data_IF_699735353274
#
_entry.id   IF_699735353274
#
_cell.length_a   1.000
_cell.length_b   1.000
_cell.length_c   1.000
_cell.angle_alpha   90.00
_cell.angle_beta   90.00
_cell.angle_gamma   90.00
#
_symmetry.space_group_name_H-M   'P 1'
#
loop_
_entity.id
_entity.type
_entity.pdbx_description
1 polymer ?
#
# COMPACT_ATOMS: atom_id res chain seq x y z
N UNK A 1 -12.79 14.92 15.75
CA UNK A 1 -11.96 13.71 15.86
C UNK A 1 -12.96 12.16 16.17
N UNK A 2 -14.37 12.69 16.60
CA UNK A 2 -15.09 11.81 17.31
C UNK A 2 -16.09 10.98 16.48
N UNK A 3 -15.88 10.54 15.19
CA UNK A 3 -16.73 9.58 14.86
C UNK A 3 -15.15 8.80 14.00
N UNK A 4 -13.98 8.78 14.23
CA UNK A 4 -13.21 7.99 13.77
C UNK A 4 -13.36 6.20 14.64
N UNK A 5 -13.67 5.16 14.08
CA UNK A 5 -13.45 3.64 15.03
C UNK A 5 -11.99 3.84 15.15
N UNK A 6 -11.43 4.41 16.10
CA UNK A 6 -10.08 4.23 16.82
C UNK A 6 -9.41 2.58 16.89
N UNK A 7 -10.50 1.98 17.62
CA UNK A 7 -9.97 0.81 18.02
C UNK A 7 -9.79 -0.20 16.84
N UNK A 8 -11.10 -0.14 15.77
CA UNK A 8 -11.35 -0.98 14.60
C UNK A 8 -9.98 -0.16 13.44
N UNK A 9 -9.32 0.69 13.79
CA UNK A 9 -8.45 1.45 13.08
C UNK A 9 -7.28 0.76 13.64
N UNK A 10 -6.83 0.88 14.50
CA UNK A 10 -5.91 0.35 15.29
C UNK A 10 -5.76 -0.98 15.09
N UNK A 11 -6.62 -1.61 14.79
CA UNK A 11 -6.53 -3.59 14.70
C UNK A 11 -5.83 -3.81 13.43
N UNK A 12 -6.04 -2.76 12.92
CA UNK A 12 -6.04 -2.67 11.25
C UNK A 12 -4.98 -2.85 10.56
N UNK A 13 -4.36 -1.58 11.36
CA UNK A 13 -2.85 -0.92 11.39
C UNK A 13 -2.00 -2.00 12.03
N UNK A 14 -2.29 -3.07 12.76
CA UNK A 14 -1.89 -3.94 13.16
C UNK A 14 -1.52 -5.23 12.58
N UNK A 15 -2.86 -6.04 12.12
CA UNK A 15 -3.23 -6.92 10.88
C UNK A 15 -2.07 -6.39 9.56
N UNK A 16 -2.20 -5.03 8.93
CA UNK A 16 -1.18 -4.73 8.04
C UNK A 16 -0.26 -4.61 8.67
N UNK A 17 0.07 -4.35 9.91
CA UNK A 17 1.86 -4.36 10.13
C UNK A 17 2.52 -6.02 10.07
N UNK A 18 2.04 -7.02 10.58
CA UNK A 18 1.96 -8.34 10.60
C UNK A 18 1.78 -9.27 9.21
N UNK A 19 0.93 -8.67 8.22
CA UNK A 19 1.07 -9.20 6.93
C UNK A 19 2.23 -8.95 6.23
N UNK A 20 2.62 -7.30 6.43
CA UNK A 20 3.70 -7.02 5.65
C UNK A 20 5.08 -7.79 6.05
N UNK A 21 5.61 -7.81 7.12
CA UNK A 21 6.34 -8.43 8.11
C UNK A 21 6.50 -9.74 7.56
N UNK A 22 5.34 -10.58 7.67
CA UNK A 22 5.26 -11.67 7.37
C UNK A 22 5.59 -12.15 5.52
N UNK A 23 5.20 -11.00 5.13
CA UNK A 23 5.63 -11.71 3.26
C UNK A 23 6.96 -11.20 2.98
N UNK A 24 7.65 -9.93 3.81
CA UNK A 24 9.09 -9.32 3.90
C UNK A 24 9.74 -10.71 4.03
N UNK A 25 9.66 -11.32 5.07
CA UNK A 25 10.08 -12.53 5.81
C UNK A 25 10.34 -14.40 5.35
N UNK A 26 8.95 -14.04 4.43
CA UNK A 26 8.50 -15.17 3.59
C UNK A 26 9.46 -14.93 2.14
N UNK A 27 9.54 -13.48 1.54
CA UNK A 27 10.18 -13.34 0.67
C UNK A 27 11.63 -13.56 0.56
N UNK A 28 12.72 -13.53 1.70
CA UNK A 28 13.60 -13.49 2.40
C UNK A 28 13.76 -15.01 2.19
N UNK A 29 12.59 -16.10 2.98
CA UNK A 29 12.93 -17.44 3.13
C UNK A 29 12.28 -17.87 2.05
N UNK A 30 11.86 -17.41 0.99
CA UNK A 30 12.15 -17.95 -0.61
C UNK A 30 13.29 -18.08 -1.07
N UNK A 31 14.14 -16.71 -1.22
CA UNK A 31 15.47 -16.91 -1.48
C UNK A 31 16.46 -17.49 -1.05
N UNK A 32 16.27 -18.09 0.13
CA UNK A 32 17.34 -18.80 0.59
C UNK A 32 16.95 -20.53 0.53
N UNK A 33 15.38 -20.74 0.75
CA UNK A 33 15.00 -22.24 0.86
C UNK A 33 13.98 -22.78 -0.64
N UNK A 34 13.67 -21.57 -1.43
CA UNK A 34 12.44 -21.58 -2.52
C UNK A 34 11.21 -22.48 -2.17
N UNK A 35 10.39 -23.05 -2.84
CA UNK A 35 9.17 -23.43 -2.47
C UNK A 35 8.32 -22.73 -2.03
N UNK A 36 7.62 -23.19 -0.93
CA UNK A 36 5.98 -23.04 -0.39
C UNK A 36 6.38 -20.95 0.25
N UNK A 37 7.46 -20.68 0.50
CA UNK A 37 7.86 -19.52 1.01
C UNK A 37 7.20 -18.43 -0.21
N UNK A 38 7.59 -18.71 -1.42
CA UNK A 38 7.12 -17.97 -2.88
C UNK A 38 5.54 -17.04 -2.65
N UNK A 39 4.66 -18.43 -2.69
CA UNK A 39 3.55 -18.28 -2.74
C UNK A 39 2.90 -18.03 -1.48
N UNK A 40 3.83 -17.94 0.05
CA UNK A 40 3.17 -17.63 1.16
C UNK A 40 3.55 -15.92 0.78
N UNK A 41 4.76 -15.30 0.43
CA UNK A 41 4.26 -14.39 0.07
C UNK A 41 3.56 -13.40 -0.77
N UNK A 42 3.91 -14.02 -2.03
CA UNK A 42 2.59 -13.85 -3.01
C UNK A 42 1.03 -13.71 -2.22
N UNK A 43 0.51 -14.23 -1.53
CA UNK A 43 -0.81 -14.74 -0.63
C UNK A 43 -0.70 -13.42 0.60
N UNK A 44 0.24 -12.77 0.96
CA UNK A 44 0.29 -12.18 2.42
C UNK A 44 0.51 -10.70 1.57
N UNK A 45 1.09 -10.50 0.55
CA UNK A 45 1.31 -9.28 -0.44
C UNK A 45 -0.31 -8.76 -0.71
N UNK A 46 -1.33 -9.95 -1.28
CA UNK A 46 -2.53 -9.20 -1.93
C UNK A 46 -3.28 -9.08 -0.53
N UNK A 47 -3.06 -10.08 0.62
CA UNK A 47 -3.64 -9.85 1.61
C UNK A 47 -3.43 -8.03 2.11
N UNK A 48 -2.02 -8.05 2.11
CA UNK A 48 -1.38 -6.47 2.64
C UNK A 48 -2.18 -5.21 1.94
N UNK A 49 -2.71 -5.38 0.23
CA UNK A 49 -2.81 -4.45 -0.30
C UNK A 49 -5.13 -4.71 -0.43
N UNK A 50 -5.39 -5.91 0.23
CA UNK A 50 -6.80 -5.58 0.11
C UNK A 50 -6.60 -4.83 2.04
N UNK A 51 -6.23 -5.50 2.77
CA UNK A 51 -6.16 -4.46 4.61
C UNK A 51 -6.10 -3.03 3.98
N UNK A 52 -4.97 -2.72 3.54
CA UNK A 52 -4.88 -1.37 2.66
C UNK A 52 -6.28 -0.70 2.41
N UNK A 53 -6.89 -1.30 0.93
CA UNK A 53 -7.75 -1.28 0.72
C UNK A 53 -8.93 -0.40 2.00
N UNK A 54 -9.19 -1.47 2.88
CA UNK A 54 -10.01 -1.49 3.88
C UNK A 54 -9.81 -0.32 4.84
N UNK A 55 -8.34 0.26 4.78
CA UNK A 55 -8.13 1.08 5.45
C UNK A 55 -8.65 2.65 4.99
N UNK A 56 -8.27 2.61 3.90
CA UNK A 56 -8.55 3.59 3.18
C UNK A 56 -10.05 3.45 2.89
N UNK A 57 -11.27 2.83 3.02
CA UNK A 57 -12.14 3.13 3.33
C UNK A 57 -12.75 3.45 4.85
N UNK A 58 -12.36 3.18 5.73
CA UNK A 58 -12.32 3.32 6.87
C UNK A 58 -11.67 5.28 7.26
N UNK A 59 -10.76 5.61 6.40
CA UNK A 59 -10.36 6.92 6.12
C UNK A 59 -11.33 7.50 5.04
N UNK A 60 -11.90 7.25 4.44
CA UNK A 60 -13.45 7.38 3.26
C UNK A 60 -13.70 8.70 4.27
N UNK A 61 -15.19 8.65 5.37
CA UNK A 61 -15.43 10.11 5.87
C UNK A 61 -14.69 10.69 6.24
N UNK A 62 -13.75 10.49 6.72
CA UNK A 62 -12.26 11.82 6.77
C UNK A 62 -12.30 12.47 6.34
N UNK A 63 -11.81 12.16 5.14
CA UNK A 63 -11.74 12.34 3.74
C UNK A 63 -12.34 13.27 3.11
N UNK A 64 -13.63 12.71 3.15
CA UNK A 64 -14.88 13.19 2.09
C UNK A 64 -15.44 14.52 3.43
N UNK A 65 -14.75 14.39 4.44
CA UNK A 65 -15.61 15.94 5.09
C UNK A 65 -14.72 17.02 4.42
N UNK A 66 -13.19 16.72 4.29
CA UNK A 66 -12.56 17.85 3.32
C UNK A 66 -12.84 18.16 1.76
N UNK A 67 -12.61 17.12 0.77
CA UNK A 67 -13.06 16.75 -0.06
C UNK A 67 -13.66 16.01 -0.50
N UNK A 68 -15.45 16.24 -0.96
CA UNK A 68 -16.07 14.99 -1.34
C UNK A 68 -16.33 14.21 -2.72
N UNK A 69 -15.61 14.80 -3.73
CA UNK A 69 -15.11 14.08 -4.92
C UNK A 69 -14.05 13.97 -5.21
N UNK A 70 -13.46 14.09 -4.91
CA UNK A 70 -11.45 13.25 -4.30
C UNK A 70 -11.58 12.21 -3.56
N UNK A 71 -12.46 12.32 -2.29
CA UNK A 71 -12.48 11.43 -1.12
C UNK A 71 -13.11 10.01 -2.37
N UNK A 72 -13.69 10.39 -2.61
CA UNK A 72 -15.01 8.68 -3.19
C UNK A 72 -13.63 8.54 -4.83
N UNK A 73 -13.38 9.01 -5.60
CA UNK A 73 -12.67 8.92 -6.32
C UNK A 73 -11.19 8.06 -5.92
N UNK A 74 -10.62 8.71 -4.63
CA UNK A 74 -8.86 8.09 -4.34
C UNK A 74 -9.75 6.95 -3.34
N UNK A 75 -11.29 6.50 -3.21
CA UNK A 75 -11.33 5.32 -2.72
C UNK A 75 -11.50 3.93 -3.44
N UNK A 76 -11.77 4.48 -4.79
CA UNK A 76 -12.13 3.60 -6.11
C UNK A 76 -10.41 3.52 -6.11
N UNK A 77 -9.89 4.47 -6.55
CA UNK A 77 -8.53 4.12 -6.94
C UNK A 77 -8.14 3.13 -5.85
N UNK A 78 -7.97 3.23 -4.56
CA UNK A 78 -7.22 2.11 -3.71
C UNK A 78 -7.84 1.21 -3.54
N UNK A 79 -9.07 0.61 -4.01
CA UNK A 79 -10.01 -0.63 -4.22
C UNK A 79 -8.83 -0.93 -5.70
N UNK A 80 -8.96 -0.51 -6.96
CA UNK A 80 -8.50 -0.84 -8.18
C UNK A 80 -7.06 -1.38 -7.70
N UNK A 81 -6.52 -0.80 -7.07
CA UNK A 81 -5.20 -0.91 -6.52
C UNK A 81 -4.80 -2.42 -5.65
N UNK A 82 -6.03 -2.28 -4.65
CA UNK A 82 -5.76 -3.58 -4.04
C UNK A 82 -5.94 -4.68 -5.33
N UNK A 83 -7.24 -4.89 -6.05
CA UNK A 83 -7.51 -5.82 -6.72
C UNK A 83 -6.30 -6.27 -7.82
N UNK A 84 -5.65 -5.18 -8.33
CA UNK A 84 -4.58 -5.07 -9.59
C UNK A 84 -3.92 -5.98 -8.83
N UNK A 85 -3.23 -5.48 -7.38
CA UNK A 85 -2.01 -6.57 -6.62
C UNK A 85 -2.75 -7.86 -6.78
N UNK A 86 -3.92 -8.27 -5.97
CA UNK A 86 -4.52 -9.50 -5.99
C UNK A 86 -4.38 -10.16 -7.17
N UNK A 87 -4.69 -9.67 -8.45
CA UNK A 87 -4.40 -10.31 -10.20
C UNK A 87 -2.51 -10.67 -9.97
N UNK A 88 -1.83 -9.66 -10.32
CA UNK A 88 -0.36 -9.95 -9.82
C UNK A 88 0.14 -11.17 -8.91
N UNK A 89 -0.88 -10.90 -8.22
CA UNK A 89 0.08 -11.91 -7.15
C UNK A 89 -0.61 -13.69 -7.09
N UNK A 90 -1.47 -13.78 -7.85
CA UNK A 90 -2.34 -14.41 -8.53
C UNK A 90 -1.23 -15.25 -9.79
N UNK A 91 -0.92 -14.30 -10.68
CA UNK A 91 -0.30 -14.43 -11.86
C UNK A 91 1.01 -14.96 -11.07
N UNK A 92 1.57 -14.50 -9.87
CA UNK A 92 3.03 -15.21 -9.82
C UNK A 92 2.95 -17.14 -9.37
N UNK A 93 1.45 -16.60 -8.83
CA UNK A 93 1.13 -18.00 -7.95
C UNK A 93 0.79 -19.41 -9.10
N UNK A 94 0.29 -18.73 -10.10
CA UNK A 94 -0.46 -19.79 -11.37
C UNK A 94 1.08 -20.10 -11.81
N UNK A 95 2.02 -19.27 -12.05
CA UNK A 95 3.35 -19.59 -12.74
C UNK A 95 3.11 -19.68 -14.30
N UNK A 96 1.85 -19.02 -14.51
CA UNK A 96 2.08 -18.36 -16.04
C UNK A 96 2.66 -17.70 -16.76
N UNK A 97 2.92 -16.58 -16.18
CA UNK A 97 4.19 -15.70 -16.52
C UNK A 97 5.31 -15.38 -15.43
N UNK A 98 5.96 -14.87 -16.00
CA UNK A 98 7.36 -14.72 -14.97
C UNK A 98 7.56 -13.74 -13.57
N UNK A 99 8.27 -14.24 -12.50
CA UNK A 99 8.28 -12.66 -11.44
C UNK A 99 8.37 -11.52 -11.96
N UNK A 100 8.77 -11.09 -13.41
CA UNK A 100 8.69 -9.70 -13.71
C UNK A 100 7.71 -9.39 -14.18
N UNK A 101 6.95 -9.89 -15.30
CA UNK A 101 5.22 -9.20 -15.66
C UNK A 101 4.42 -9.38 -14.29
N UNK A 102 4.63 -10.40 -13.61
CA UNK A 102 3.36 -9.97 -12.49
C UNK A 102 3.73 -9.22 -11.37
N UNK A 103 4.88 -9.01 -11.07
CA UNK A 103 5.78 -8.06 -10.18
C UNK A 103 5.19 -6.79 -10.29
N UNK A 104 5.87 -6.53 -12.10
CA UNK A 104 5.02 -5.19 -12.39
C UNK A 104 3.65 -5.38 -12.18
N UNK A 105 2.95 -6.09 -12.69
CA UNK A 105 1.01 -5.79 -12.01
C UNK A 105 1.08 -5.78 -10.60
N UNK A 106 1.80 -6.41 -9.64
CA UNK A 106 1.96 -6.26 -8.58
C UNK A 106 2.40 -4.43 -8.25
N UNK A 107 3.36 -4.18 -9.05
CA UNK A 107 4.15 -2.82 -8.37
C UNK A 107 2.75 -2.21 -8.69
N UNK A 108 2.39 -1.70 -10.22
CA UNK A 108 1.43 -1.46 -10.55
C UNK A 108 -0.10 -0.84 -9.31
N UNK A 109 -0.97 -2.04 -8.92
CA UNK A 109 -1.61 -2.02 -7.79
C UNK A 109 -1.60 -1.03 -6.35
N UNK A 110 0.41 -1.39 -6.29
CA UNK A 110 0.65 -0.66 -4.86
C UNK A 110 0.63 0.90 -5.35
N UNK A 111 1.10 0.83 -6.64
CA UNK A 111 1.10 2.70 -7.27
C UNK A 111 -0.43 3.33 -7.03
N UNK A 112 -1.38 2.43 -7.39
CA UNK A 112 -2.92 3.11 -7.18
C UNK A 112 -2.94 3.30 -5.40
N UNK A 113 -2.76 2.33 -4.96
CA UNK A 113 -2.78 2.50 -3.37
C UNK A 113 -1.59 3.93 -2.92
N UNK A 114 -0.68 3.97 -3.15
CA UNK A 114 0.33 4.90 -3.16
C UNK A 114 0.09 6.64 -3.83
N UNK A 115 -0.94 6.72 -4.62
CA UNK A 115 -1.51 7.70 -5.18
C UNK A 115 -2.81 8.12 -4.23
N UNK A 116 -3.36 7.10 -3.53
CA UNK A 116 -4.52 7.34 -2.77
C UNK A 116 -3.65 7.95 -1.30
N UNK A 117 -2.82 7.24 -0.58
CA UNK A 117 -2.53 7.67 -0.09
C UNK A 117 -0.91 8.77 0.12
N UNK A 118 -0.80 9.76 -1.03
CA UNK A 118 -0.30 10.73 -1.24
C UNK A 118 -1.10 11.66 -1.25
N UNK A 119 -2.63 11.28 -1.64
CA UNK A 119 -4.05 12.71 -1.81
C UNK A 119 -4.13 12.64 -0.19
N UNK A 120 -4.48 11.68 0.34
CA UNK A 120 -5.01 11.57 1.35
C UNK A 120 -4.46 12.14 2.35
N UNK A 121 -2.71 12.06 2.78
CA UNK A 121 -2.22 12.34 3.48
C UNK A 121 -1.59 14.54 3.24
N UNK A 122 -1.40 14.74 1.88
CA UNK A 122 -1.81 16.02 1.77
C UNK A 122 -2.78 16.87 2.00
N UNK A 123 -3.96 16.43 2.16
CA UNK A 123 -5.27 17.21 2.67
C UNK A 123 -5.43 16.81 4.15
N UNK A 124 -5.08 15.83 4.63
CA UNK A 124 -4.76 15.74 6.06
C UNK A 124 -3.38 16.62 6.76
N UNK A 125 -2.90 17.03 5.82
CA UNK A 125 -2.03 18.29 6.54
C UNK A 125 -2.53 19.14 6.25
N UNK A 126 -3.22 19.90 4.94
CA UNK A 126 -3.71 21.46 5.24
C UNK A 126 -4.74 21.76 6.23
N UNK A 127 -5.22 20.22 6.78
CA UNK A 127 -6.31 20.97 7.68
C UNK A 127 -5.80 20.01 9.50
N UNK A 128 -4.25 20.12 9.68
CA UNK A 128 -3.63 19.69 10.53
C UNK A 128 -4.20 18.74 11.78
N UNK A 129 -4.89 17.74 11.13
CA UNK A 129 -5.74 16.87 11.57
C UNK A 129 -4.75 15.92 12.44
N UNK A 130 -3.59 15.75 12.09
CA UNK A 130 -2.27 14.90 11.90
C UNK A 130 -1.14 15.34 11.81
N UNK A 131 0.11 14.59 12.63
CA UNK A 131 0.65 15.23 13.14
C UNK A 131 1.85 15.50 11.71
N UNK A 132 2.56 16.56 11.95
CA UNK A 132 3.42 17.04 10.23
C UNK A 132 4.10 15.83 9.59
N UNK A 133 4.86 15.34 10.51
CA UNK A 133 5.93 14.56 10.65
C UNK A 133 4.93 12.66 9.70
N UNK A 134 3.74 12.70 10.35
CA UNK A 134 3.23 11.21 10.11
C UNK A 134 2.67 11.60 8.66
N UNK A 135 1.88 12.96 8.16
CA UNK A 135 1.73 13.52 6.82
C UNK A 135 2.60 13.38 5.97
N UNK A 136 3.87 13.69 6.04
CA UNK A 136 5.29 13.71 5.57
C UNK A 136 5.33 12.47 4.87
N UNK A 137 5.62 11.70 6.16
CA UNK A 137 6.08 10.22 5.66
C UNK A 137 5.09 9.90 4.68
N UNK A 138 3.51 9.46 5.05
CA UNK A 138 2.79 9.55 3.97
C UNK A 138 2.97 9.84 2.70
N UNK A 139 2.79 10.94 2.90
CA UNK A 139 3.22 11.83 1.37
C UNK A 139 4.78 11.09 0.14
N UNK A 140 5.64 10.75 1.20
CA UNK A 140 6.74 10.38 0.52
C UNK A 140 6.67 8.71 -0.07
N UNK A 141 6.04 8.07 1.04
CA UNK A 141 5.96 7.01 0.90
C UNK A 141 4.39 6.31 -0.73
N UNK A 142 4.07 7.40 -0.50
CA UNK A 142 2.28 7.81 -1.65
C UNK A 142 3.49 7.90 -2.80
N UNK A 143 3.98 9.07 -3.14
CA UNK A 143 5.01 9.49 -4.14
C UNK A 143 6.51 8.27 -3.98
N UNK A 144 6.61 7.80 -3.30
CA UNK A 144 7.68 6.65 -3.82
C UNK A 144 6.87 5.41 -4.53
N UNK A 145 5.60 5.12 -4.12
CA UNK A 145 4.95 4.21 -4.14
C UNK A 145 3.99 4.47 -5.90
N UNK A 146 4.20 5.70 -5.97
CA UNK A 146 3.40 6.17 -7.60
C UNK A 146 4.41 5.99 -8.70
N UNK A 147 5.71 5.72 -8.29
CA UNK A 147 6.80 5.63 -8.83
C UNK A 147 6.09 3.94 -9.71
N UNK A 148 5.65 3.31 -8.98
CA UNK A 148 5.08 1.79 -9.96
C UNK A 148 4.28 2.43 -10.99
N UNK A 149 3.71 3.40 -11.43
CA UNK A 149 2.72 3.67 -12.53
C UNK A 149 3.94 3.23 -13.60
N UNK A 150 4.98 3.30 -13.76
CA UNK A 150 5.69 3.16 -14.31
C UNK A 150 5.58 1.55 -15.28
N UNK A 151 5.71 0.66 -14.70
CA UNK A 151 5.16 -0.82 -14.66
C UNK A 151 4.05 -1.11 -15.66
N UNK A 152 3.18 -0.15 -16.36
CA UNK A 152 2.54 -0.05 -17.33
C UNK A 152 2.97 -0.29 -18.42
N UNK A 153 4.45 0.07 -18.70
CA UNK A 153 5.22 0.11 -19.66
C UNK A 153 5.72 -1.41 -19.53
N UNK A 154 6.16 -1.86 -18.75
CA UNK A 154 6.21 -3.51 -18.83
C UNK A 154 5.20 -4.11 -19.70
N UNK A 155 3.97 -3.97 -18.70
CA UNK A 155 2.46 -4.86 -18.75
C UNK A 155 1.73 -4.55 -20.24
N UNK A 156 2.51 -3.42 -20.82
CA UNK A 156 1.54 -3.40 -22.46
C UNK A 156 3.28 -3.90 -22.98
N UNK A 157 3.78 -3.67 -22.72
CA UNK A 157 5.20 -4.05 -23.68
C UNK A 157 5.41 -5.74 -23.83
N UNK A 158 4.51 -6.26 -22.83
CA UNK A 158 4.83 -7.96 -22.28
C UNK A 158 6.02 -8.44 -21.61
N UNK A 159 6.79 -7.48 -20.81
CA UNK A 159 8.06 -7.56 -20.91
C UNK A 159 8.22 -8.72 -19.20
N UNK A 160 8.59 -9.74 -19.37
CA UNK A 160 8.22 -11.13 -18.86
C UNK A 160 9.75 -11.29 -18.62
N UNK A 161 10.70 -11.11 -19.21
CA UNK A 161 12.02 -11.60 -18.92
C UNK A 161 12.86 -10.32 -18.45
N UNK A 162 13.93 -10.75 -17.50
CA UNK A 162 14.81 -9.69 -17.12
C UNK A 162 15.78 -9.16 -18.15
N UNK A 163 16.04 -9.84 -19.13
CA UNK A 163 16.82 -9.06 -20.10
C UNK A 163 16.06 -8.12 -21.03
N UNK A 164 15.10 -8.35 -20.87
CA UNK A 164 14.56 -6.93 -21.64
C UNK A 164 13.96 -5.83 -20.95
N UNK A 165 14.29 -5.90 -19.73
CA UNK A 165 13.81 -4.54 -18.44
C UNK A 165 14.60 -3.42 -19.20
N UNK A 166 14.22 -2.76 -19.66
CA UNK A 166 14.76 -1.32 -19.66
C UNK A 166 14.76 -0.16 -18.17
N UNK A 167 15.96 0.67 -18.29
CA UNK A 167 16.66 1.77 -17.30
C UNK A 167 15.24 2.25 -16.89
N UNK A 168 14.12 2.43 -17.23
CA UNK A 168 12.90 3.11 -16.73
C UNK A 168 12.01 2.31 -15.98
N UNK A 169 12.06 0.71 -16.34
CA UNK A 169 11.30 -0.13 -15.39
C UNK A 169 12.46 -0.26 -14.14
N UNK A 170 13.85 -0.55 -13.55
CA UNK A 170 14.56 -0.12 -12.35
C UNK A 170 14.20 0.74 -11.95
N UNK A 171 13.53 2.32 -12.74
CA UNK A 171 12.89 3.06 -11.92
C UNK A 171 11.96 3.32 -11.09
N UNK A 172 10.96 2.03 -11.88
CA UNK A 172 9.54 1.30 -11.30
C UNK A 172 9.81 0.41 -10.51
N UNK A 173 10.67 0.32 -10.11
CA UNK A 173 11.34 -0.79 -8.89
C UNK A 173 11.16 -0.31 -7.42
N UNK A 174 11.63 0.88 -7.82
CA UNK A 174 12.10 2.29 -6.46
C UNK A 174 10.62 2.12 -5.76
N UNK A 175 9.56 1.78 -6.45
CA UNK A 175 8.15 1.61 -6.19
C UNK A 175 8.03 0.77 -4.53
N UNK A 176 9.09 -0.08 -4.78
CA UNK A 176 8.74 -1.29 -3.56
C UNK A 176 9.56 -0.38 -2.18
N UNK A 177 10.64 0.78 -2.08
CA UNK A 177 10.60 1.44 -1.14
C UNK A 177 9.12 1.91 -0.25
N UNK A 178 8.59 2.71 -1.52
CA UNK A 178 7.21 2.98 -0.92
C UNK A 178 6.21 2.18 -0.10
N UNK A 179 6.33 0.82 -0.62
CA UNK A 179 5.42 0.42 0.41
C UNK A 179 5.88 -0.33 1.62
N UNK A 180 7.47 -0.20 2.14
CA UNK A 180 8.19 -0.24 3.03
C UNK A 180 7.62 0.83 3.95
N UNK A 181 7.73 1.98 3.26
CA UNK A 181 7.50 3.40 4.44
C UNK A 181 5.75 3.22 4.68
N UNK A 182 5.04 2.49 3.54
CA UNK A 182 3.02 2.66 4.21
C UNK A 182 3.11 1.88 5.21
N UNK A 183 3.93 0.83 5.32
CA UNK A 183 4.16 -0.34 6.65
C UNK A 183 4.48 0.72 7.80
N UNK A 184 5.22 1.19 7.04
CA UNK A 184 5.82 2.24 8.69
C UNK A 184 4.80 3.07 9.04
N UNK A 185 3.78 3.99 8.05
CA UNK A 185 3.33 5.22 7.70
C UNK A 185 2.01 4.36 8.86
N UNK A 186 1.23 2.98 8.11
CA UNK A 186 0.45 2.45 8.94
C UNK A 186 0.40 2.14 10.16
N UNK A 187 1.77 1.48 10.63
CA UNK A 187 1.95 1.18 12.05
C UNK A 187 2.09 2.46 12.86
N UNK A 188 2.68 3.49 12.21
CA UNK A 188 2.31 4.92 13.01
C UNK A 188 1.03 5.71 13.13
N UNK A 189 0.44 5.76 12.04
CA UNK A 189 -1.19 6.26 12.06
C UNK A 189 -1.71 5.81 13.38
N UNK A 190 -1.98 3.79 13.63
CA UNK A 190 -2.50 3.36 14.69
C UNK A 190 -2.45 4.12 15.59
N UNK A 191 -0.57 4.27 15.99
CA UNK A 191 -0.64 4.79 17.40
C UNK A 191 -1.20 6.00 17.61
N UNK A 192 -0.67 7.18 16.33
CA UNK A 192 -1.47 7.84 17.12
C UNK A 192 -2.76 7.88 17.04
N UNK A 193 -3.66 7.54 16.05
CA UNK A 193 -5.54 7.51 16.78
C UNK A 193 -5.45 6.95 18.40
N UNK A 194 -5.04 5.94 18.59
CA UNK A 194 -4.80 5.35 19.94
C UNK A 194 -4.80 6.24 20.58
N UNK A 195 -3.19 7.44 20.69
CA UNK A 195 -2.94 8.27 21.73
C UNK A 195 -3.86 9.35 21.68
N UNK A 196 -4.91 9.73 20.65
CA UNK A 196 -5.67 10.68 20.57
C UNK A 196 -6.69 10.49 21.46
N UNK A 197 -7.48 8.95 20.78
CA UNK A 197 -8.83 8.08 21.39
C UNK A 197 -8.76 8.75 23.24
N UNK A 198 -7.20 8.31 23.75
CA UNK A 198 -7.53 8.46 25.29
C UNK A 198 -7.03 10.15 26.17
N UNK A 199 -6.47 10.80 25.44
CA UNK A 199 -6.26 12.45 25.63
C UNK A 199 -8.27 12.65 25.79
N UNK A 200 -8.65 12.51 24.61
CA UNK A 200 -9.76 12.57 24.68
C UNK A 200 -10.73 12.05 26.10
N UNK A 201 -10.74 10.48 26.54
CA UNK A 201 -11.45 10.44 28.20
C UNK A 201 -11.01 10.79 29.28
N UNK A 202 -9.89 11.24 28.98
CA UNK A 202 -9.17 12.34 30.59
C UNK A 202 -9.39 13.78 30.38
N UNK A 203 -10.51 13.82 29.69
CA UNK A 203 -10.78 15.68 29.40
C UNK A 203 -12.40 15.28 30.14
#
# INVERSE_FOLDING_TARGET
MENIPSRAISRLTVAIGITAIVSIVSLILFFIFGGFWGPLNDLTIAIFALLSAVLAWMLHPFFRIQSPRLSCFMLIVAIAGAVITCIGSALVMSGTTSWQLAGSVNALGFAFIGIWLLAFNYHARLTDVFPQTLTRLGQISGALSALGLLNVLAIFGMVDWQSDVSWLLYLAQFGGLGQILLLVWTVWLGRVILKSTRAMQHK
#
